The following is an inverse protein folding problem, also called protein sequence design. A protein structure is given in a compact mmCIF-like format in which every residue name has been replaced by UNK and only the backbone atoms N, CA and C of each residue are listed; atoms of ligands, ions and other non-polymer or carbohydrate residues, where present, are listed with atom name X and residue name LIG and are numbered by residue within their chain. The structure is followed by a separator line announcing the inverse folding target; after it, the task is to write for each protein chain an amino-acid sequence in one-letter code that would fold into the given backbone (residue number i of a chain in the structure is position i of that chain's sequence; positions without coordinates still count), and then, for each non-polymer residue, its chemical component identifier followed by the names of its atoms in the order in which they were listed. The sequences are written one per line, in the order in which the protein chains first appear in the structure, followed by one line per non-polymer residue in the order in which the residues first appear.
data_IF_362421162183
#
_entry.id   IF_362421162183
#
_cell.length_a   1.000
_cell.length_b   1.000
_cell.length_c   1.000
_cell.angle_alpha   90.00
_cell.angle_beta   90.00
_cell.angle_gamma   90.00
#
_symmetry.space_group_name_H-M   'P 1'
#
loop_
_entity.id
_entity.type
_entity.pdbx_description
1 polymer ?
#
# COMPACT_ATOMS: atom_id res chain seq x y z
N UNK A 1 22.56 19.60 9.92
CA UNK A 1 21.38 20.67 10.17
C UNK A 1 20.49 19.89 9.40
N UNK A 2 18.90 20.03 10.36
CA UNK A 2 17.91 19.46 10.46
C UNK A 2 16.87 21.06 9.37
N UNK A 3 17.44 20.80 7.78
CA UNK A 3 16.77 22.01 7.20
C UNK A 3 14.95 21.36 7.10
N UNK A 4 13.96 22.15 7.38
CA UNK A 4 13.27 22.12 7.66
C UNK A 4 12.36 21.52 6.62
N UNK A 5 11.16 20.98 5.99
CA UNK A 5 10.37 20.28 5.30
C UNK A 5 9.87 21.74 4.41
N UNK A 6 10.60 21.70 2.99
CA UNK A 6 10.07 22.91 1.81
C UNK A 6 9.18 21.88 1.32
N UNK A 7 7.88 22.09 1.39
CA UNK A 7 7.32 21.38 0.41
C UNK A 7 7.12 21.72 -0.87
N UNK A 8 7.67 22.91 -1.23
CA UNK A 8 7.82 23.05 -3.07
C UNK A 8 9.06 22.21 -3.33
N UNK A 9 10.13 21.80 -2.85
CA UNK A 9 11.15 20.94 -3.02
C UNK A 9 11.03 19.70 -2.33
N UNK A 10 10.23 19.46 -2.07
CA UNK A 10 9.70 17.91 -0.98
C UNK A 10 9.98 16.35 -1.95
N UNK A 11 10.07 16.84 -3.36
CA UNK A 11 10.56 15.62 -4.25
C UNK A 11 10.67 15.99 -5.32
N UNK A 12 11.23 15.29 -6.63
CA UNK A 12 11.46 15.59 -8.06
C UNK A 12 10.33 15.60 -8.72
N UNK A 13 9.60 17.16 -9.17
CA UNK A 13 8.72 16.85 -9.73
C UNK A 13 8.56 17.61 -11.31
N UNK A 14 7.88 16.35 -11.84
CA UNK A 14 8.39 16.14 -13.31
C UNK A 14 6.60 17.07 -14.22
N UNK A 15 6.47 18.14 -14.17
CA UNK A 15 5.18 18.42 -14.96
C UNK A 15 4.41 17.32 -16.30
N UNK A 16 3.31 17.13 -16.62
CA UNK A 16 3.07 15.94 -17.60
C UNK A 16 2.46 17.03 -18.73
N UNK A 17 0.83 17.71 -17.87
CA UNK A 17 0.37 18.82 -18.32
C UNK A 17 -0.38 19.98 -17.40
N UNK A 18 -0.92 20.65 -17.83
CA UNK A 18 -1.30 22.17 -17.01
C UNK A 18 -1.40 21.21 -15.34
N UNK A 19 -2.77 20.35 -15.71
CA UNK A 19 -3.37 19.79 -14.07
C UNK A 19 -2.55 18.03 -13.73
N UNK A 20 -1.38 17.76 -14.37
CA UNK A 20 -1.27 16.36 -14.46
C UNK A 20 0.22 16.59 -14.12
N UNK A 21 0.72 15.92 -12.64
CA UNK A 21 2.11 16.07 -12.11
C UNK A 21 2.72 14.15 -11.65
N UNK A 22 3.72 14.42 -12.60
CA UNK A 22 4.74 12.89 -11.63
C UNK A 22 5.84 13.58 -10.68
N UNK A 23 5.37 12.49 -9.74
CA UNK A 23 6.18 13.61 -8.43
C UNK A 23 6.92 12.00 -8.22
N UNK A 24 8.47 11.99 -8.43
CA UNK A 24 9.13 10.90 -8.06
C UNK A 24 10.31 11.43 -6.52
N UNK A 25 9.78 9.79 -5.62
CA UNK A 25 10.28 10.42 -4.40
C UNK A 25 12.00 9.78 -4.56
N UNK A 26 11.84 8.28 -5.30
CA UNK A 26 12.93 7.24 -5.65
C UNK A 26 12.67 7.05 -7.28
N UNK A 27 14.30 6.06 -7.58
CA UNK A 27 13.90 5.62 -8.75
C UNK A 27 13.02 4.72 -8.66
N UNK A 28 12.19 4.30 -7.66
CA UNK A 28 11.49 3.03 -8.06
C UNK A 28 10.16 3.20 -7.12
N UNK A 29 9.91 4.84 -6.94
CA UNK A 29 8.61 4.37 -5.79
C UNK A 29 8.18 6.35 -6.32
N UNK A 30 6.78 6.58 -6.76
CA UNK A 30 6.44 7.81 -7.41
C UNK A 30 5.01 8.28 -6.94
N UNK A 31 4.77 9.02 -7.19
CA UNK A 31 3.09 9.37 -7.04
C UNK A 31 2.70 10.11 -8.44
N UNK A 32 1.48 10.00 -9.10
CA UNK A 32 0.90 10.76 -10.18
C UNK A 32 -0.16 11.62 -9.45
N UNK A 33 -0.34 13.06 -9.46
CA UNK A 33 -1.05 13.69 -9.22
C UNK A 33 -2.20 14.48 -10.27
N UNK A 34 -3.31 14.69 -10.14
CA UNK A 34 -4.06 15.31 -10.77
C UNK A 34 -4.65 16.51 -9.90
N UNK A 35 -4.83 17.58 -10.35
CA UNK A 35 -5.38 18.97 -9.57
C UNK A 35 -6.68 19.16 -10.28
N UNK A 36 -7.32 19.13 -9.62
CA UNK A 36 -8.84 19.98 -10.18
C UNK A 36 -8.97 21.17 -9.54
N UNK A 37 -8.15 21.70 -8.40
CA UNK A 37 -8.15 23.14 -7.64
C UNK A 37 -8.54 24.23 -8.68
N UNK A 38 -9.66 24.71 -8.08
CA UNK A 38 -9.66 26.58 -8.61
C UNK A 38 -8.66 27.20 -8.14
N UNK A 39 -8.14 28.35 -9.04
CA UNK A 39 -6.91 28.65 -8.93
C UNK A 39 -5.76 28.87 -10.01
N UNK A 40 -4.84 30.14 -9.92
CA UNK A 40 -3.96 30.01 -11.10
C UNK A 40 -2.84 28.83 -11.08
N UNK A 41 -2.55 28.41 -9.48
CA UNK A 41 -1.61 27.23 -9.22
C UNK A 41 -2.38 26.26 -9.04
N UNK A 42 -2.31 24.96 -9.67
CA UNK A 42 -2.94 23.64 -9.80
C UNK A 42 -2.25 22.97 -8.61
N UNK A 43 -0.94 23.51 -8.17
CA UNK A 43 0.22 22.41 -7.44
C UNK A 43 0.56 23.09 -6.11
N UNK A 44 -0.24 24.01 -5.35
CA UNK A 44 0.17 25.07 -4.05
C UNK A 44 0.53 23.72 -2.85
N UNK A 45 1.76 24.21 -2.24
CA UNK A 45 2.49 23.05 -1.55
C UNK A 45 1.48 22.90 -0.29
N UNK A 46 0.89 24.02 -0.01
CA UNK A 46 -0.06 23.27 1.35
C UNK A 46 -0.80 22.38 0.78
N UNK A 47 -0.93 21.74 -0.07
CA UNK A 47 -1.76 20.41 -0.43
C UNK A 47 -0.86 19.69 -0.73
N UNK A 48 -0.03 19.53 -0.19
CA UNK A 48 1.20 18.63 -0.64
C UNK A 48 1.32 17.89 0.39
N UNK A 49 1.19 16.16 0.29
CA UNK A 49 1.01 15.03 0.88
C UNK A 49 2.88 14.45 1.21
N UNK A 50 2.93 15.01 2.27
CA UNK A 50 4.39 13.92 2.97
C UNK A 50 3.71 12.46 2.69
N UNK A 51 4.65 11.75 1.71
CA UNK A 51 4.40 10.47 1.55
C UNK A 51 4.27 9.45 2.60
N UNK A 52 5.27 9.74 3.71
CA UNK A 52 5.37 8.91 4.82
C UNK A 52 5.06 9.52 6.04
N UNK A 53 4.20 9.48 6.71
CA UNK A 53 4.22 10.09 8.71
C UNK A 53 5.67 10.08 9.06
N UNK A 54 6.29 11.36 9.76
CA UNK A 54 7.27 10.94 10.28
C UNK A 54 8.56 11.62 9.42
N UNK A 55 8.24 11.77 8.05
CA UNK A 55 9.57 11.81 7.16
C UNK A 55 9.05 14.06 7.06
N UNK A 56 10.02 14.54 7.78
CA UNK A 56 10.49 16.09 8.03
C UNK A 56 11.52 16.83 7.25
N UNK A 57 11.78 15.71 6.00
CA UNK A 57 13.23 15.99 5.38
C UNK A 57 12.65 15.95 3.88
N UNK A 58 12.82 16.32 2.96
CA UNK A 58 12.53 16.34 1.58
C UNK A 58 13.72 15.13 1.08
N UNK A 59 12.85 14.83 0.24
CA UNK A 59 13.90 13.41 -0.62
C UNK A 59 15.01 13.97 -1.43
N UNK A 60 15.70 12.96 -1.59
CA UNK A 60 17.02 13.48 -2.59
C UNK A 60 16.60 13.41 -4.28
N UNK A 61 16.90 14.48 -4.83
CA UNK A 61 16.52 14.54 -6.05
C UNK A 61 16.82 13.13 -6.93
N UNK A 62 15.71 12.83 -8.00
CA UNK A 62 15.87 11.72 -8.96
C UNK A 62 16.18 11.94 -9.91
N UNK A 63 17.80 11.16 -10.64
CA UNK A 63 17.64 11.59 -11.74
C UNK A 63 16.54 11.07 -13.05
N UNK A 64 16.15 11.66 -13.74
CA UNK A 64 15.40 10.97 -14.87
C UNK A 64 15.87 11.44 -16.29
N UNK A 65 15.24 11.07 -17.73
CA UNK A 65 15.45 11.50 -18.36
C UNK A 65 13.81 11.33 -19.31
N UNK A 66 13.43 12.59 -19.97
CA UNK A 66 11.79 12.67 -20.33
C UNK A 66 12.02 12.74 -21.76
N UNK A 67 11.15 12.10 -22.24
CA UNK A 67 10.67 12.27 -23.68
C UNK A 67 9.23 12.25 -23.47
N UNK A 68 8.47 13.06 -25.20
CA UNK A 68 7.42 13.69 -25.07
C UNK A 68 6.74 13.21 -26.78
N UNK A 69 5.18 13.48 -26.77
CA UNK A 69 4.61 13.30 -28.24
C UNK A 69 3.51 13.94 -27.88
N UNK A 70 2.58 14.13 -28.54
CA UNK A 70 1.37 14.48 -28.68
C UNK A 70 0.42 13.82 -27.41
N UNK A 71 0.31 12.75 -27.32
CA UNK A 71 -0.76 11.71 -26.43
C UNK A 71 0.06 11.48 -25.02
N UNK A 72 1.57 11.65 -25.17
CA UNK A 72 2.19 10.52 -23.96
C UNK A 72 3.69 11.40 -23.34
N UNK A 73 4.02 11.22 -22.07
CA UNK A 73 5.11 11.95 -21.29
C UNK A 73 5.68 10.56 -21.63
N UNK A 74 6.87 10.19 -21.14
CA UNK A 74 7.62 9.03 -21.11
C UNK A 74 9.06 9.40 -20.29
N UNK A 75 8.80 9.37 -18.86
CA UNK A 75 9.89 9.24 -18.06
C UNK A 75 10.67 8.12 -17.69
N UNK A 76 11.99 8.02 -17.87
CA UNK A 76 13.13 6.87 -17.53
C UNK A 76 13.74 7.44 -16.40
N UNK A 77 13.85 6.28 -15.29
CA UNK A 77 14.63 6.48 -13.99
C UNK A 77 15.53 5.28 -14.05
N UNK A 78 16.23 5.47 -13.33
CA UNK A 78 17.50 4.08 -13.55
C UNK A 78 16.67 3.04 -13.12
N UNK A 79 15.58 2.50 -12.60
CA UNK A 79 14.73 1.40 -12.33
C UNK A 79 13.58 1.42 -13.19
N UNK A 80 12.95 2.25 -13.48
CA UNK A 80 11.09 2.39 -14.19
C UNK A 80 11.57 2.95 -15.67
N UNK A 81 10.55 2.69 -16.14
CA UNK A 81 10.34 3.23 -17.36
C UNK A 81 8.37 3.82 -17.56
N UNK A 82 7.86 5.14 -17.30
CA UNK A 82 6.86 5.47 -16.45
C UNK A 82 6.28 6.02 -17.84
N UNK A 83 5.08 5.83 -18.33
CA UNK A 83 4.24 5.89 -19.71
C UNK A 83 2.80 6.76 -19.34
N UNK A 84 2.39 7.75 -19.35
CA UNK A 84 1.52 8.47 -18.97
C UNK A 84 0.83 8.83 -20.02
N UNK A 85 -0.25 8.83 -20.00
CA UNK A 85 -1.01 9.50 -21.28
C UNK A 85 -1.85 10.81 -20.71
N UNK A 86 -1.77 11.97 -21.47
CA UNK A 86 -2.27 13.50 -21.43
C UNK A 86 -3.25 13.55 -20.65
N UNK A 87 -4.06 12.38 -21.59
CA UNK A 87 -5.87 12.77 -21.84
C UNK A 87 -6.90 12.25 -20.83
N UNK A 88 -6.42 11.15 -20.32
CA UNK A 88 -7.00 10.04 -19.63
C UNK A 88 -6.66 9.70 -18.16
N UNK A 89 -5.59 10.44 -17.43
CA UNK A 89 -4.80 10.06 -16.69
C UNK A 89 -4.19 8.69 -16.59
N UNK A 90 -3.79 7.65 -17.43
CA UNK A 90 -3.50 6.54 -17.48
C UNK A 90 -1.99 6.03 -17.56
N UNK A 91 -1.62 5.25 -17.01
CA UNK A 91 0.05 5.13 -17.12
C UNK A 91 0.15 3.65 -17.01
N UNK A 92 1.29 3.26 -17.45
CA UNK A 92 1.26 2.00 -17.49
C UNK A 92 2.95 2.42 -17.15
N UNK A 93 3.64 1.38 -15.90
CA UNK A 93 4.81 1.04 -15.54
C UNK A 93 5.77 0.16 -16.09
N UNK A 94 7.33 -0.15 -16.63
CA UNK A 94 8.36 -0.77 -17.00
C UNK A 94 9.30 -0.91 -16.45
N UNK A 95 10.16 -2.01 -17.05
CA UNK A 95 11.63 -1.80 -16.48
C UNK A 95 12.35 -0.62 -17.08
N UNK A 96 13.13 -0.40 -16.67
CA UNK A 96 13.68 1.15 -17.34
C UNK A 96 14.07 0.62 -19.04
N UNK A 97 14.65 -0.52 -19.26
CA UNK A 97 15.01 -1.00 -20.87
C UNK A 97 13.93 -1.06 -21.66
N UNK A 98 12.74 -0.82 -20.87
CA UNK A 98 11.28 -0.85 -22.02
C UNK A 98 11.19 -2.62 -22.01
N UNK A 99 11.30 -3.73 -21.42
CA UNK A 99 11.91 -4.98 -21.79
C UNK A 99 10.52 -5.24 -21.67
N UNK A 100 9.89 -5.35 -20.37
CA UNK A 100 9.18 -6.18 -19.26
C UNK A 100 7.88 -5.05 -18.29
N UNK A 101 6.74 -5.04 -18.86
CA UNK A 101 5.89 -4.30 -18.18
C UNK A 101 5.37 -4.43 -16.96
N UNK A 102 5.54 -3.87 -15.54
CA UNK A 102 5.42 -4.32 -14.42
C UNK A 102 3.93 -3.79 -13.85
N UNK A 103 3.54 -2.60 -14.74
CA UNK A 103 2.15 -2.15 -13.87
C UNK A 103 1.50 -1.94 -15.29
N UNK A 104 0.29 -1.97 -15.47
CA UNK A 104 -0.87 -3.37 -15.00
C UNK A 104 -0.25 -4.84 -15.15
N UNK A 105 -0.24 -5.43 -13.80
CA UNK A 105 0.40 -6.85 -14.16
C UNK A 105 -0.95 -7.87 -14.39
N UNK A 106 -0.91 -8.95 -15.17
CA UNK A 106 -1.81 -9.91 -14.63
C UNK A 106 -1.21 -11.03 -13.56
N UNK A 107 -0.06 -11.00 -12.83
CA UNK A 107 0.40 -11.58 -11.62
C UNK A 107 -0.27 -11.78 -10.59
N UNK A 108 0.51 -12.35 -9.67
CA UNK A 108 -0.09 -12.89 -8.41
C UNK A 108 -0.33 -11.53 -7.76
N UNK A 109 -1.09 -11.54 -6.69
CA UNK A 109 -1.44 -10.64 -5.63
C UNK A 109 -1.25 -11.48 -3.85
N UNK A 110 -0.51 -10.32 -3.00
CA UNK A 110 0.29 -10.84 -2.24
C UNK A 110 -0.56 -10.13 -0.92
N UNK A 111 -1.49 -9.48 -0.29
CA UNK A 111 -2.17 -8.12 0.33
C UNK A 111 -1.90 -7.57 -0.50
N UNK A 112 -1.14 -6.18 -0.23
CA UNK A 112 -1.00 -5.01 -0.83
C UNK A 112 -0.09 -5.11 -1.95
N UNK A 113 0.57 -6.25 -2.42
CA UNK A 113 1.54 -6.27 -3.50
C UNK A 113 0.53 -7.32 -4.28
N UNK A 114 1.09 -6.76 -5.80
CA UNK A 114 0.80 -7.29 -6.98
C UNK A 114 1.90 -7.57 -7.36
N UNK A 115 2.67 -8.52 -8.17
CA UNK A 115 3.74 -8.71 -8.99
C UNK A 115 4.88 -7.72 -8.63
N UNK A 116 4.96 -7.53 -7.43
CA UNK A 116 6.38 -7.21 -7.02
C UNK A 116 6.19 -5.71 -7.13
N UNK A 117 4.97 -5.19 -7.33
CA UNK A 117 4.41 -3.73 -6.97
C UNK A 117 3.51 -3.04 -5.71
N UNK A 118 3.20 -2.35 -5.24
CA UNK A 118 2.09 -1.68 -4.99
C UNK A 118 1.40 -0.25 -5.76
N UNK A 119 0.22 -0.08 -5.71
CA UNK A 119 -0.84 0.85 -6.16
C UNK A 119 -1.71 0.75 -5.78
N UNK A 120 -2.21 2.43 -4.45
CA UNK A 120 -2.60 2.96 -4.19
C UNK A 120 -2.90 4.24 -4.19
N UNK A 121 -4.18 4.85 -3.52
CA UNK A 121 -4.54 6.02 -3.82
C UNK A 121 -4.82 6.61 -2.39
N UNK A 122 -5.16 7.84 -1.76
CA UNK A 122 -5.74 8.21 -0.76
C UNK A 122 -6.79 7.04 0.34
N UNK A 123 -7.93 6.64 -0.43
CA UNK A 123 -8.95 5.51 -0.14
C UNK A 123 -8.67 4.05 -0.62
N UNK A 124 -7.88 3.40 -1.88
CA UNK A 124 -8.32 2.32 -2.41
C UNK A 124 -6.55 1.73 -1.98
N UNK A 125 -6.36 0.69 -1.75
CA UNK A 125 -5.17 -0.10 -2.83
C UNK A 125 -5.86 -0.54 -3.69
N UNK A 126 -4.97 -0.36 -5.24
CA UNK A 126 -5.08 -0.76 -6.48
C UNK A 126 -6.46 0.21 -7.23
N UNK A 127 -6.73 0.54 -6.43
CA UNK A 127 -7.97 1.43 -7.41
C UNK A 127 -9.25 0.90 -7.38
N UNK A 128 -9.53 0.01 -6.11
CA UNK A 128 -10.90 -0.28 -5.75
C UNK A 128 -12.12 0.40 -6.00
N UNK A 129 -13.17 0.61 -6.50
CA UNK A 129 -14.66 1.13 -5.69
C UNK A 129 -14.46 1.20 -4.27
N UNK A 130 -14.21 2.53 -3.97
CA UNK A 130 -14.87 3.02 -2.56
C UNK A 130 -15.80 4.20 -2.68
N UNK A 131 -17.06 3.76 -1.81
CA UNK A 131 -17.87 4.87 -1.41
C UNK A 131 -17.37 6.11 -0.53
N UNK A 132 -16.24 6.00 -0.11
CA UNK A 132 -15.43 6.84 0.76
C UNK A 132 -15.16 8.12 0.13
N UNK A 133 -15.63 9.50 0.43
CA UNK A 133 -15.71 10.67 -0.30
C UNK A 133 -14.24 11.66 -0.14
N UNK A 134 -13.36 11.28 -1.29
CA UNK A 134 -12.14 11.78 -1.58
C UNK A 134 -11.96 13.08 -1.85
N UNK A 135 -12.82 14.12 -1.55
CA UNK A 135 -13.01 15.42 -1.64
C UNK A 135 -12.47 16.03 -0.63
N UNK A 136 -12.66 16.10 0.21
CA UNK A 136 -12.51 16.76 1.70
C UNK A 136 -11.01 16.40 2.77
N UNK A 137 -10.06 16.69 2.14
CA UNK A 137 -8.78 16.42 3.11
C UNK A 137 -8.51 17.29 4.27
N UNK A 138 -6.94 16.82 5.44
CA UNK A 138 -6.88 17.35 6.00
C UNK A 138 -4.98 17.23 5.29
N UNK A 139 -4.54 18.16 5.64
CA UNK A 139 -3.03 18.11 4.99
C UNK A 139 -2.10 18.45 6.22
N UNK A 140 -1.04 18.07 6.04
CA UNK A 140 0.26 18.07 7.49
C UNK A 140 0.40 19.50 6.85
N UNK A 141 0.70 20.34 8.25
CA UNK A 141 1.49 21.47 8.30
C UNK A 141 2.75 20.90 8.71
N UNK A 142 3.86 21.42 7.96
CA UNK A 142 5.26 21.42 8.28
C UNK A 142 5.48 22.83 9.27
N UNK A 143 5.03 23.34 9.93
CA UNK A 143 5.20 24.60 11.20
C UNK A 143 4.54 24.64 11.92
N UNK A 144 3.63 23.59 12.35
CA UNK A 144 3.04 23.10 13.27
C UNK A 144 3.27 21.40 13.82
N UNK A 145 3.46 20.82 12.49
CA UNK A 145 3.34 19.28 12.94
C UNK A 145 2.23 18.24 12.56
N UNK A 146 1.00 19.23 12.33
CA UNK A 146 -0.15 18.54 12.66
C UNK A 146 -1.11 18.37 11.43
N UNK A 147 -1.75 17.59 11.18
CA UNK A 147 -2.65 17.40 9.96
C UNK A 147 -4.06 17.93 10.12
N UNK A 148 -4.36 18.52 11.36
CA UNK A 148 -5.67 19.33 11.28
C UNK A 148 -5.40 20.72 11.34
N UNK A 149 -4.71 21.25 10.51
CA UNK A 149 -4.61 22.72 10.27
C UNK A 149 -4.94 23.13 8.73
N UNK A 150 -4.94 22.35 8.01
CA UNK A 150 -4.98 22.88 6.41
C UNK A 150 -6.42 21.61 6.24
N UNK A 151 -7.58 22.36 5.78
CA UNK A 151 -8.34 21.53 5.31
C UNK A 151 -8.80 22.56 3.56
N UNK A 152 -8.62 21.20 2.73
CA UNK A 152 -9.34 21.40 1.36
C UNK A 152 -10.97 21.61 1.86
N UNK A 153 -11.61 22.63 1.78
CA UNK A 153 -13.24 22.44 1.56
C UNK A 153 -13.70 21.93 0.22
N UNK A 154 -14.69 21.00 0.35
CA UNK A 154 -15.65 20.91 -0.76
C UNK A 154 -15.99 21.67 -1.47
N UNK A 155 -16.22 22.43 -2.69
CA UNK A 155 -16.72 23.50 -3.36
C UNK A 155 -18.13 23.68 -2.93
N UNK A 156 -18.93 24.78 -2.40
CA UNK A 156 -20.24 24.36 -2.10
C UNK A 156 -21.37 25.28 -3.05
N UNK A 157 -20.57 25.01 -4.37
CA UNK A 157 -21.24 25.39 -5.97
C UNK A 157 -21.15 24.72 -6.50
N UNK A 158 -22.80 24.12 -6.98
CA UNK A 158 -23.72 23.22 -7.54
C UNK A 158 -23.38 21.79 -6.95
N UNK A 159 -24.67 21.58 -7.31
CA UNK A 159 -25.39 19.65 -7.04
C UNK A 159 -24.17 18.69 -7.51
N UNK A 160 -22.95 18.70 -8.39
CA UNK A 160 -22.18 18.25 -8.68
C UNK A 160 -20.90 18.27 -7.76
N UNK A 161 -20.59 17.38 -6.64
CA UNK A 161 -19.48 17.87 -5.45
C UNK A 161 -17.69 17.83 -6.11
N UNK A 162 -17.81 18.14 -7.00
CA UNK A 162 -16.17 17.66 -7.94
C UNK A 162 -15.01 19.03 -8.00
N UNK A 163 -15.44 20.15 -7.66
CA UNK A 163 -14.75 21.53 -8.04
C UNK A 163 -13.49 21.73 -7.05
N UNK A 164 -13.14 21.04 -6.18
CA UNK A 164 -11.71 21.25 -5.78
C UNK A 164 -11.48 20.28 -5.04
N UNK A 165 -10.27 19.31 -6.11
CA UNK A 165 -10.44 17.82 -5.65
C UNK A 165 -8.72 17.70 -6.19
N UNK A 166 -7.73 17.08 -5.16
CA UNK A 166 -6.49 16.24 -5.63
C UNK A 166 -6.43 14.95 -5.51
N UNK A 167 -6.31 14.37 -6.76
CA UNK A 167 -6.27 12.87 -6.92
C UNK A 167 -4.82 11.97 -6.80
N UNK A 168 -4.61 11.66 -6.00
CA UNK A 168 -3.25 11.13 -5.59
C UNK A 168 -2.89 9.82 -6.28
N UNK A 169 -2.12 9.31 -6.77
CA UNK A 169 -2.11 7.66 -6.95
C UNK A 169 -0.74 7.69 -6.83
N UNK A 170 -0.52 6.67 -5.57
CA UNK A 170 1.01 6.27 -5.39
C UNK A 170 1.83 5.04 -6.10
N UNK A 171 2.46 4.52 -6.57
CA UNK A 171 3.30 3.48 -6.97
C UNK A 171 4.92 3.31 -6.21
N UNK A 172 4.74 2.30 -5.62
CA UNK A 172 6.34 1.44 -5.15
C UNK A 172 6.50 0.09 -5.98
N UNK A 173 7.99 0.63 -6.38
CA UNK A 173 8.10 -1.09 -7.27
C UNK A 173 9.87 -1.48 -6.43
N UNK A 174 9.24 -2.43 -5.35
CA UNK A 174 10.34 -3.14 -5.07
C UNK A 174 10.70 -4.13 -5.69
N UNK A 175 11.87 -4.65 -5.98
CA UNK A 175 12.53 -6.08 -6.11
C UNK A 175 12.21 -6.67 -5.32
N UNK A 176 10.98 -7.95 -5.45
CA UNK A 176 10.93 -9.31 -4.32
C UNK A 176 12.34 -9.92 -4.21
N UNK A 177 13.82 -9.06 -4.13
CA UNK A 177 14.65 -9.51 -3.48
C UNK A 177 14.94 -8.58 -2.42
N UNK A 178 13.99 -8.08 -1.82
CA UNK A 178 13.30 -8.39 -0.36
C UNK A 178 12.49 -9.60 0.01
N UNK A 179 13.03 -10.51 -0.28
CA UNK A 179 12.21 -11.84 0.21
C UNK A 179 10.80 -11.88 0.72
N UNK A 180 10.03 -12.08 -0.05
CA UNK A 180 9.05 -12.92 0.71
C UNK A 180 9.82 -14.76 1.20
N UNK A 181 10.61 -14.68 0.01
CA UNK A 181 11.50 -16.05 -0.26
C UNK A 181 12.62 -15.83 1.16
N UNK A 182 11.78 -15.45 2.36
CA UNK A 182 12.24 -15.30 3.68
C UNK A 182 11.32 -15.57 4.78
N UNK A 183 10.40 -15.09 4.36
CA UNK A 183 9.08 -15.53 4.88
C UNK A 183 9.53 -16.81 5.08
N UNK A 184 9.78 -18.08 6.17
CA UNK A 184 9.65 -18.87 5.96
C UNK A 184 8.26 -19.88 5.11
N UNK A 185 8.76 -20.66 4.49
CA UNK A 185 7.45 -21.20 3.64
C UNK A 185 6.34 -22.06 4.74
N UNK A 186 6.76 -22.50 5.50
CA UNK A 186 7.19 -21.98 6.81
C UNK A 186 6.66 -21.30 7.85
N UNK A 187 4.74 -20.98 7.69
CA UNK A 187 3.95 -20.38 8.22
C UNK A 187 3.67 -20.47 9.55
N UNK A 188 4.19 -20.19 10.70
CA UNK A 188 3.93 -20.62 11.59
C UNK A 188 2.47 -19.21 12.11
N UNK A 189 1.42 -20.07 12.12
CA UNK A 189 0.26 -19.17 13.06
C UNK A 189 -0.03 -19.30 14.31
N UNK A 190 -0.31 -17.96 15.46
CA UNK A 190 -0.67 -18.30 16.53
C UNK A 190 -2.02 -18.25 16.74
N UNK A 191 -3.15 -19.37 16.27
CA UNK A 191 -4.44 -18.96 16.87
C UNK A 191 -4.59 -19.32 18.74
N UNK A 192 -4.98 -18.17 19.39
CA UNK A 192 -5.49 -18.33 20.12
C UNK A 192 -6.96 -18.23 20.16
N UNK A 193 -7.60 -19.07 20.70
CA UNK A 193 -8.71 -19.66 21.13
C UNK A 193 -9.18 -19.23 22.87
N UNK A 194 -9.94 -18.27 23.16
CA UNK A 194 -9.79 -18.18 24.63
C UNK A 194 -11.61 -18.44 24.99
N UNK A 195 -11.84 -18.36 26.32
CA UNK A 195 -12.65 -18.86 26.90
C UNK A 195 -13.18 -20.17 26.87
N UNK A 196 -12.78 -21.30 27.07
CA UNK A 196 -12.12 -23.01 26.70
C UNK A 196 -12.32 -23.32 28.39
N UNK A 197 -13.58 -23.65 28.93
CA UNK A 197 -13.39 -24.25 30.15
C UNK A 197 -12.82 -25.62 30.30
N UNK A 198 -12.61 -26.26 29.27
CA UNK A 198 -11.71 -27.75 29.36
C UNK A 198 -11.27 -28.11 28.39
N UNK A 199 -9.68 -28.63 28.72
CA UNK A 199 -8.68 -29.13 27.44
C UNK A 199 -9.30 -29.64 26.03
N UNK A 200 -9.18 -29.46 24.94
CA UNK A 200 -9.91 -30.10 23.78
C UNK A 200 -9.10 -31.55 23.63
N UNK A 201 -9.86 -32.80 23.54
CA UNK A 201 -9.07 -34.05 23.39
C UNK A 201 -8.39 -34.52 21.80
N UNK A 202 -8.99 -33.51 20.61
CA UNK A 202 -8.55 -33.55 19.38
C UNK A 202 -8.63 -32.44 18.78
N UNK A 203 -7.90 -31.79 18.05
CA UNK A 203 -7.80 -30.70 17.30
C UNK A 203 -7.57 -31.19 15.30
N UNK A 204 -8.12 -30.34 14.88
CA UNK A 204 -8.15 -31.04 13.26
C UNK A 204 -7.73 -29.87 12.25
N UNK A 205 -6.71 -29.86 11.79
CA UNK A 205 -5.84 -29.55 10.98
C UNK A 205 -5.69 -29.53 9.38
N UNK A 206 -6.78 -29.18 8.72
CA UNK A 206 -6.85 -29.70 7.80
C UNK A 206 -7.84 -30.90 7.44
N UNK A 207 -7.18 -32.16 6.81
CA UNK A 207 -7.26 -33.02 6.55
C UNK A 207 -6.71 -34.16 7.76
N UNK A 208 -5.82 -33.54 8.77
CA UNK A 208 -5.12 -34.30 9.71
C UNK A 208 -5.54 -34.35 11.22
N UNK A 209 -5.99 -35.51 11.38
CA UNK A 209 -5.84 -35.20 13.16
C UNK A 209 -5.54 -35.34 14.12
N UNK A 210 -5.25 -34.37 14.96
CA UNK A 210 -4.05 -34.39 15.98
C UNK A 210 -4.98 -35.04 17.57
N UNK A 211 -4.98 -36.05 17.61
CA UNK A 211 -5.14 -36.24 19.40
C UNK A 211 -4.13 -36.60 20.04
N UNK A 212 -4.68 -36.21 21.50
CA UNK A 212 -3.53 -36.61 22.40
C UNK A 212 -4.17 -37.27 23.35
N UNK A 213 -3.49 -38.59 24.17
CA UNK A 213 -4.25 -39.40 25.18
C UNK A 213 -4.96 -39.22 26.41
N UNK A 214 -4.37 -37.64 26.95
CA UNK A 214 -4.64 -37.21 28.34
C UNK A 214 -4.35 -35.90 28.99
N UNK A 215 -4.63 -34.95 27.47
CA UNK A 215 -4.72 -33.70 28.06
C UNK A 215 -3.33 -32.85 28.40
N UNK A 216 -2.04 -33.11 28.31
CA UNK A 216 -0.96 -33.16 28.12
C UNK A 216 -0.39 -31.73 27.09
N UNK A 217 0.03 -30.50 28.09
CA UNK A 217 0.21 -29.67 27.34
C UNK A 217 1.93 -29.61 26.90
N UNK A 218 2.33 -30.45 26.65
CA UNK A 218 3.69 -30.63 26.31
C UNK A 218 3.81 -29.94 24.91
N UNK A 219 5.06 -29.35 24.49
CA UNK A 219 5.57 -28.40 22.88
C UNK A 219 5.14 -29.39 22.24
N UNK A 220 4.17 -29.10 20.97
CA UNK A 220 3.94 -29.53 19.96
C UNK A 220 3.24 -28.48 18.96
N UNK A 221 2.60 -29.15 17.81
CA UNK A 221 2.06 -28.27 16.87
C UNK A 221 0.59 -27.23 17.19
N UNK A 222 0.58 -27.88 18.54
CA UNK A 222 -0.86 -27.05 19.30
C UNK A 222 -0.31 -27.25 20.80
N UNK A 223 -0.65 -26.51 22.02
CA UNK A 223 -0.55 -26.83 23.39
C UNK A 223 -2.15 -25.81 24.09
N UNK A 224 -2.16 -26.03 25.30
CA UNK A 224 -3.24 -25.71 26.19
C UNK A 224 -2.72 -24.90 27.03
N UNK A 225 -3.13 -23.83 27.56
CA UNK A 225 -2.55 -22.96 28.63
C UNK A 225 -3.46 -23.09 29.46
N UNK A 226 -3.83 -23.66 30.55
CA UNK A 226 -4.80 -23.78 31.89
C UNK A 226 -4.75 -22.86 32.52
N UNK A 227 -3.92 -21.78 32.89
CA UNK A 227 -3.95 -20.64 33.69
C UNK A 227 -5.02 -19.54 32.53
N UNK A 228 -4.60 -19.77 31.77
CA UNK A 228 -5.44 -18.75 30.76
C UNK A 228 -6.57 -18.96 29.87
N UNK A 229 -7.21 -20.20 29.87
CA UNK A 229 -8.19 -20.50 29.45
C UNK A 229 -7.67 -20.62 27.56
N UNK A 230 -6.76 -21.02 27.35
CA UNK A 230 -6.28 -20.82 25.78
C UNK A 230 -5.76 -21.67 25.47
N UNK A 231 -6.36 -22.42 23.79
CA UNK A 231 -5.95 -23.28 23.18
C UNK A 231 -4.73 -21.95 22.05
N UNK A 232 -3.56 -22.66 22.22
CA UNK A 232 -2.48 -22.12 21.12
C UNK A 232 -2.00 -23.23 20.21
N UNK A 233 -2.43 -22.98 18.60
CA UNK A 233 -2.26 -24.24 17.40
C UNK A 233 -0.90 -23.36 16.85
N UNK A 234 -0.02 -24.14 16.64
CA UNK A 234 1.13 -23.56 15.51
C UNK A 234 1.25 -24.72 14.48
N UNK A 235 0.67 -24.55 13.85
CA UNK A 235 0.59 -25.44 12.45
C UNK A 235 1.78 -24.94 11.70
N UNK A 236 2.36 -25.98 10.98
CA UNK A 236 2.79 -25.81 9.31
C UNK A 236 1.89 -26.49 8.75
N UNK A 237 1.32 -25.33 7.38
CA UNK A 237 -0.17 -25.71 6.36
C UNK A 237 1.26 -27.12 5.38
N UNK A 238 0.43 -28.18 5.98
CA UNK A 238 0.94 -29.05 4.69
C UNK A 238 0.50 -28.20 3.41
N UNK A 239 0.81 -28.50 2.04
CA UNK A 239 0.40 -27.61 0.79
C UNK A 239 -1.12 -28.42 0.58
N UNK A 240 -2.21 -27.04 0.93
CA UNK A 240 -3.39 -27.57 0.86
C UNK A 240 -3.49 -26.67 0.21
N UNK A 241 -3.99 -26.57 -1.25
CA UNK A 241 -4.71 -25.66 -1.96
C UNK A 241 -5.95 -25.29 -1.99
N UNK A 242 -6.42 -25.56 -0.53
CA UNK A 242 -8.15 -25.07 -0.06
C UNK A 242 -7.75 -24.79 1.33
N UNK A 243 -7.27 -23.73 1.60
CA UNK A 243 -7.38 -22.37 3.04
C UNK A 243 -7.20 -23.91 4.14
N UNK A 244 -6.94 -23.41 5.04
CA UNK A 244 -7.06 -24.05 6.12
C UNK A 244 -8.60 -23.81 7.11
N UNK A 245 -8.71 -25.63 7.45
CA UNK A 245 -9.85 -25.68 7.92
C UNK A 245 -9.80 -25.82 9.37
N UNK A 246 -10.52 -24.84 9.96
CA UNK A 246 -10.12 -25.68 11.55
C UNK A 246 -11.32 -26.12 12.00
N UNK A 247 -11.57 -27.13 12.74
CA UNK A 247 -13.05 -27.74 12.83
C UNK A 247 -12.36 -28.35 14.56
N UNK A 248 -13.10 -27.32 15.69
CA UNK A 248 -12.50 -28.01 17.34
C UNK A 248 -14.06 -28.55 17.57
N UNK A 249 -14.14 -30.01 17.78
CA UNK A 249 -14.61 -30.68 18.34
C UNK A 249 -15.01 -31.23 20.18
N UNK A 250 -15.77 -30.46 20.47
CA UNK A 250 -16.20 -30.46 21.67
C UNK A 250 -17.16 -31.81 22.28
N UNK A 251 -16.30 -32.78 23.28
CA UNK A 251 -17.29 -33.73 23.71
C UNK A 251 -18.07 -32.91 24.83
#
# INVERSE_FOLDING_TARGET
MNTALDLNSYCTHVPVVARLRLDLFTARAFRIRLSRLQGNDPFPPAYEIPFAVGKHTNWAPVPFTRTENDGEVVVTTAALRIRIAKFDFRFTVWTADGSRRICPSGGPVYGMFKDGYTLFDSASAFGEENLNDRNGHWFYNPETGRYCDTYLAPSPETSEHRNNEIHDQFFIYGPTTGTYRGVPAQRTWDLQVRGVAVPFKRVLLGTEALTRADGDASPGTWTWDAAKAALHVCGRPAAAADGLLFRIDQS
#
